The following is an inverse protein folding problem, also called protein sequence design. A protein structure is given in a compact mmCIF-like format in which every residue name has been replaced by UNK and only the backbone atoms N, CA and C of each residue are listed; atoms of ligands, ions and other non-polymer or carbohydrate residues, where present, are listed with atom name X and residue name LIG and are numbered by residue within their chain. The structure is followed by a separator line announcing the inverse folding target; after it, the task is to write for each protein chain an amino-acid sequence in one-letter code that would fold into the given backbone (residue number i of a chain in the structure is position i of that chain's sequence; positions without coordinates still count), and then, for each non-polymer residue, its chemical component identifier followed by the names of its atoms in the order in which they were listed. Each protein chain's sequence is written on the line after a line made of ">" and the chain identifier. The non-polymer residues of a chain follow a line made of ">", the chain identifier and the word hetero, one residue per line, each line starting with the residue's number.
data_IF_374844285752
#
_entry.id   IF_374844285752
#
_cell.length_a   1.000
_cell.length_b   1.000
_cell.length_c   1.000
_cell.angle_alpha   90.00
_cell.angle_beta   90.00
_cell.angle_gamma   90.00
#
_symmetry.space_group_name_H-M   'P 1'
#
loop_
_entity.id
_entity.type
_entity.pdbx_description
1 polymer ?
#
# COMPACT_ATOMS: atom_id res chain seq x y z
N UNK A 1 -7.93 4.02 -4.04
CA UNK A 1 -7.31 3.14 -2.33
C UNK A 1 -7.11 2.09 -2.20
N UNK A 2 -8.34 1.25 -1.93
CA UNK A 2 -8.85 -0.23 -1.79
C UNK A 2 -7.90 -1.06 -2.83
N UNK A 3 -8.03 -0.85 -4.50
CA UNK A 3 -7.16 -1.10 -5.38
C UNK A 3 -5.91 -1.05 -5.37
N UNK A 4 -5.37 -0.51 -4.43
CA UNK A 4 -3.71 -0.71 -4.58
C UNK A 4 -3.51 -0.95 -3.41
N UNK A 5 -4.21 -0.96 -2.35
CA UNK A 5 -4.13 -2.31 -1.19
C UNK A 5 -3.95 -3.38 -1.39
N UNK A 6 -5.15 -3.92 -2.47
CA UNK A 6 -5.11 -5.35 -2.75
C UNK A 6 -3.78 -5.71 -3.40
N UNK A 7 -3.36 -7.08 -2.87
CA UNK A 7 -2.34 -7.33 -3.03
C UNK A 7 -1.85 -7.99 -4.80
N UNK A 8 -0.71 -7.61 -5.30
CA UNK A 8 -0.38 -8.61 -6.22
C UNK A 8 0.13 -9.98 -5.85
N UNK A 9 -1.02 -10.56 -5.85
CA UNK A 9 -0.75 -12.55 -5.51
C UNK A 9 -0.98 -13.00 -6.81
N UNK A 10 -0.01 -12.48 -8.33
CA UNK A 10 0.36 -13.22 -9.33
C UNK A 10 1.95 -13.08 -9.67
N UNK A 11 2.78 -13.97 -9.70
CA UNK A 11 4.26 -14.27 -10.57
C UNK A 11 5.26 -13.36 -9.98
N UNK A 12 6.30 -14.52 -9.67
CA UNK A 12 7.79 -14.96 -9.81
C UNK A 12 8.43 -15.90 -9.28
N UNK A 13 8.91 -16.51 -10.22
CA UNK A 13 9.78 -17.61 -9.97
C UNK A 13 11.38 -17.21 -10.29
N UNK A 14 12.19 -16.97 -10.09
CA UNK A 14 13.39 -17.26 -11.09
C UNK A 14 14.43 -16.24 -9.88
N UNK A 15 15.84 -16.82 -9.35
CA UNK A 15 16.98 -15.83 -8.93
C UNK A 15 18.29 -16.31 -10.16
N UNK A 16 19.27 -15.93 -9.58
CA UNK A 16 19.79 -14.98 -8.22
C UNK A 16 21.29 -14.17 -9.79
N UNK A 17 21.30 -12.98 -8.88
CA UNK A 17 23.49 -12.43 -9.10
C UNK A 17 23.26 -10.98 -7.85
N UNK A 18 24.11 -11.32 -7.60
CA UNK A 18 24.85 -10.19 -6.69
C UNK A 18 26.33 -10.22 -7.38
N UNK A 19 27.35 -9.26 -6.94
CA UNK A 19 27.34 -8.36 -5.61
C UNK A 19 28.51 -7.47 -5.94
N UNK A 20 28.74 -6.45 -4.67
CA UNK A 20 29.49 -5.55 -4.32
C UNK A 20 29.87 -4.21 -4.99
N UNK A 21 30.68 -3.19 -3.81
CA UNK A 21 31.30 -1.98 -3.78
C UNK A 21 30.13 -0.78 -4.04
N UNK A 22 30.57 0.48 -3.37
CA UNK A 22 31.57 0.66 -2.28
C UNK A 22 31.03 2.19 -1.96
N UNK A 23 31.42 2.59 -0.42
CA UNK A 23 31.27 4.02 -0.36
C UNK A 23 32.53 4.72 -0.76
N UNK A 24 32.35 6.36 -0.72
CA UNK A 24 32.25 7.21 0.38
C UNK A 24 31.56 8.52 0.17
N UNK A 25 30.99 8.89 1.64
CA UNK A 25 30.91 10.45 1.47
C UNK A 25 32.13 10.96 1.72
N UNK A 26 31.83 12.20 1.75
CA UNK A 26 31.95 13.05 2.93
C UNK A 26 31.39 14.18 3.03
N UNK A 27 31.03 15.18 4.08
CA UNK A 27 31.04 16.51 4.64
C UNK A 27 30.51 17.85 3.98
N UNK A 28 29.36 18.10 5.17
CA UNK A 28 29.56 19.56 5.48
C UNK A 28 29.45 20.82 4.85
N UNK A 29 29.09 21.98 4.85
CA UNK A 29 28.87 23.21 4.62
C UNK A 29 27.45 23.75 4.96
N UNK A 30 27.35 24.94 5.62
CA UNK A 30 26.46 25.67 6.36
C UNK A 30 26.69 27.11 4.95
N UNK A 31 25.20 27.49 5.60
CA UNK A 31 24.72 29.19 5.31
C UNK A 31 24.23 29.75 4.17
N UNK A 32 23.34 30.03 4.60
CA UNK A 32 22.56 31.64 4.44
C UNK A 32 22.32 32.13 3.12
N UNK A 33 20.88 33.04 3.06
CA UNK A 33 20.83 34.44 2.19
C UNK A 33 19.91 34.30 0.95
N UNK A 34 19.30 35.15 1.11
CA UNK A 34 18.58 35.85 -0.22
C UNK A 34 16.98 35.33 -0.64
N UNK A 35 15.88 35.34 -0.12
CA UNK A 35 14.77 36.67 -0.60
C UNK A 35 15.35 37.12 -2.09
N UNK A 36 14.94 36.59 -3.31
CA UNK A 36 14.56 37.52 -4.47
C UNK A 36 14.25 37.01 -5.46
N UNK A 37 14.15 36.35 -5.75
CA UNK A 37 13.29 35.07 -6.81
C UNK A 37 11.82 34.80 -7.78
N UNK A 38 11.31 36.40 -7.30
CA UNK A 38 9.98 36.50 -7.98
C UNK A 38 10.40 37.62 -8.94
N UNK A 39 11.28 38.24 -9.65
CA UNK A 39 11.09 39.18 -10.43
C UNK A 39 11.62 39.46 -11.80
N UNK A 40 12.63 38.10 -11.67
CA UNK A 40 13.74 38.01 -12.99
C UNK A 40 13.27 36.38 -13.91
N UNK A 41 12.37 36.07 -13.59
CA UNK A 41 11.60 34.82 -14.09
C UNK A 41 10.53 35.64 -15.31
N UNK A 42 10.32 37.10 -15.46
CA UNK A 42 9.32 37.00 -16.57
C UNK A 42 10.29 38.02 -17.53
N UNK A 43 11.60 38.10 -17.61
CA UNK A 43 12.39 39.27 -18.40
C UNK A 43 13.27 38.08 -19.23
N UNK A 44 13.42 37.41 -19.09
CA UNK A 44 13.90 36.02 -19.87
C UNK A 44 13.29 35.18 -20.63
N UNK A 45 12.24 35.40 -20.36
CA UNK A 45 10.96 34.84 -21.35
C UNK A 45 10.87 34.96 -22.98
N UNK A 46 11.59 36.54 -22.97
CA UNK A 46 10.86 37.56 -24.23
C UNK A 46 11.74 37.30 -25.35
N UNK A 47 13.23 36.49 -25.51
CA UNK A 47 13.76 36.35 -26.30
C UNK A 47 14.16 34.98 -26.96
N UNK A 48 13.76 33.17 -26.49
CA UNK A 48 14.18 32.70 -27.21
C UNK A 48 12.58 31.60 -27.35
N UNK A 49 12.23 31.78 -28.17
CA UNK A 49 10.77 30.54 -28.89
C UNK A 49 10.08 31.57 -29.58
N UNK A 50 10.71 31.86 -31.01
CA UNK A 50 10.01 31.66 -32.44
C UNK A 50 10.06 30.11 -32.20
N UNK A 51 9.74 29.28 -31.82
CA UNK A 51 9.30 27.77 -32.06
C UNK A 51 7.63 27.73 -32.28
N UNK A 52 7.52 28.29 -33.93
CA UNK A 52 6.00 28.25 -34.74
C UNK A 52 5.02 27.65 -33.56
N UNK A 53 3.90 28.58 -33.27
CA UNK A 53 2.83 28.18 -33.10
C UNK A 53 2.23 27.29 -34.00
N UNK A 54 2.17 26.89 -34.96
CA UNK A 54 2.33 25.46 -36.32
C UNK A 54 1.98 24.23 -35.60
N UNK A 55 0.56 23.68 -35.49
CA UNK A 55 0.27 22.94 -34.99
C UNK A 55 0.73 21.91 -36.34
N UNK A 56 1.71 20.94 -35.96
CA UNK A 56 2.25 20.30 -37.39
C UNK A 56 0.87 18.94 -37.70
N UNK A 57 0.58 18.21 -38.72
CA UNK A 57 -0.42 17.30 -38.89
C UNK A 57 -0.24 15.74 -37.95
N UNK A 58 0.74 15.58 -37.77
CA UNK A 58 1.02 14.80 -36.24
C UNK A 58 0.58 14.95 -34.78
N UNK A 59 0.79 16.45 -34.89
CA UNK A 59 0.42 17.12 -33.43
C UNK A 59 -1.27 17.23 -33.55
N UNK A 60 -1.84 17.55 -35.21
CA UNK A 60 -2.94 17.50 -34.92
C UNK A 60 -4.24 16.13 -34.94
N UNK A 61 -3.27 15.02 -35.46
CA UNK A 61 -3.70 13.80 -35.22
C UNK A 61 -3.94 13.36 -33.87
N UNK A 62 -2.46 13.65 -33.26
CA UNK A 62 -2.44 13.02 -31.40
C UNK A 62 -3.86 14.03 -30.75
N UNK A 63 -3.68 14.98 -31.25
CA UNK A 63 -4.65 15.64 -30.15
C UNK A 63 -6.18 15.20 -30.67
N UNK A 64 -6.24 14.96 -31.78
CA UNK A 64 -7.76 14.86 -31.79
C UNK A 64 -7.79 13.50 -31.50
N UNK A 65 -6.84 12.46 -31.34
CA UNK A 65 -7.11 10.89 -30.50
C UNK A 65 -7.34 11.28 -29.23
N UNK A 66 -6.54 12.49 -28.95
CA UNK A 66 -6.97 12.47 -26.94
C UNK A 66 -8.36 12.98 -27.09
N UNK A 67 -8.50 14.16 -27.88
CA UNK A 67 -10.40 14.50 -27.95
C UNK A 67 -11.52 13.38 -28.12
N UNK A 68 -11.14 12.08 -29.28
CA UNK A 68 -11.83 10.81 -29.17
C UNK A 68 -12.01 10.40 -28.23
N UNK A 69 -10.50 9.97 -27.12
CA UNK A 69 -10.18 9.38 -25.95
C UNK A 69 -11.17 10.04 -24.75
N UNK A 70 -11.10 11.67 -24.76
CA UNK A 70 -12.03 12.20 -23.54
C UNK A 70 -13.97 12.08 -23.83
N UNK A 71 -14.26 11.78 -25.00
CA UNK A 71 -15.26 11.77 -25.11
C UNK A 71 -15.67 10.28 -25.23
N UNK A 72 -14.83 9.52 -24.83
CA UNK A 72 -15.15 7.92 -24.93
C UNK A 72 -15.50 7.57 -23.44
N UNK A 73 -14.75 8.25 -22.60
CA UNK A 73 -15.02 8.15 -20.62
C UNK A 73 -15.91 8.17 -20.52
N UNK A 74 -16.43 7.25 -19.64
CA UNK A 74 -17.78 6.76 -18.96
C UNK A 74 -18.13 7.79 -17.54
N UNK A 75 -18.82 8.36 -17.68
CA UNK A 75 -19.13 9.16 -16.61
C UNK A 75 -20.58 8.52 -16.06
N UNK A 76 -20.13 8.46 -14.63
CA UNK A 76 -21.31 8.13 -13.31
C UNK A 76 -21.37 9.63 -12.89
N UNK A 77 -22.86 9.94 -13.23
CA UNK A 77 -23.06 11.22 -12.62
C UNK A 77 -21.86 12.42 -13.51
N UNK A 78 -21.83 13.03 -12.57
CA UNK A 78 -20.49 13.94 -12.86
C UNK A 78 -19.41 13.49 -12.27
N UNK A 79 -18.91 12.38 -12.26
CA UNK A 79 -17.26 11.65 -11.55
C UNK A 79 -17.31 10.44 -13.46
N UNK A 80 -15.78 10.72 -13.06
CA UNK A 80 -15.28 9.62 -13.91
C UNK A 80 -15.90 8.18 -13.94
N UNK A 81 -16.55 7.19 -14.43
CA UNK A 81 -16.75 5.53 -13.87
C UNK A 81 -15.16 5.14 -14.16
N UNK A 82 -14.61 5.07 -13.28
CA UNK A 82 -13.02 4.28 -13.10
C UNK A 82 -13.23 2.91 -12.07
N UNK A 83 -14.71 2.50 -11.65
CA UNK A 83 -15.04 1.49 -10.90
C UNK A 83 -15.39 0.50 -11.90
N UNK A 84 -16.37 0.85 -12.99
CA UNK A 84 -16.47 -0.63 -13.49
C UNK A 84 -15.22 -0.97 -14.41
N UNK A 85 -14.99 -2.41 -14.39
CA UNK A 85 -14.08 -2.55 -15.71
C UNK A 85 -13.93 -1.41 -16.99
N UNK A 86 -14.95 -1.48 -18.19
CA UNK A 86 -15.33 -0.81 -19.03
C UNK A 86 -14.85 0.44 -18.72
N UNK A 87 -15.09 1.28 -17.83
CA UNK A 87 -15.29 2.69 -17.30
C UNK A 87 -13.31 2.60 -17.08
N UNK A 88 -12.70 1.67 -16.08
CA UNK A 88 -11.58 1.72 -15.81
C UNK A 88 -10.26 1.75 -16.78
N UNK A 89 -11.07 0.93 -18.23
CA UNK A 89 -10.16 0.67 -19.44
C UNK A 89 -10.10 1.86 -20.59
N UNK A 90 -11.16 2.50 -20.49
CA UNK A 90 -11.75 3.58 -20.84
C UNK A 90 -10.76 4.89 -20.58
N UNK A 91 -10.90 4.90 -19.22
CA UNK A 91 -9.86 5.80 -18.60
C UNK A 91 -8.74 5.69 -18.85
N UNK A 92 -8.11 4.44 -18.70
CA UNK A 92 -6.70 3.74 -19.02
C UNK A 92 -6.39 4.22 -20.82
N UNK A 93 -6.59 4.28 -21.53
CA UNK A 93 -7.05 4.74 -23.03
C UNK A 93 -6.52 6.43 -23.13
N UNK A 94 -7.69 6.82 -22.29
CA UNK A 94 -7.36 8.40 -22.15
C UNK A 94 -6.05 9.02 -21.51
N UNK A 95 -5.49 7.98 -20.32
CA UNK A 95 -4.78 8.55 -19.86
C UNK A 95 -3.21 8.17 -20.71
N UNK A 96 -3.40 7.32 -21.12
CA UNK A 96 -2.53 6.77 -22.71
C UNK A 96 -2.38 7.79 -23.61
N UNK A 97 -3.56 8.38 -23.88
CA UNK A 97 -3.43 9.72 -25.30
C UNK A 97 -2.89 10.77 -24.54
N UNK A 98 -2.81 10.77 -23.35
CA UNK A 98 -2.18 12.02 -22.53
C UNK A 98 -1.31 12.06 -22.59
N UNK A 99 0.30 10.81 -22.67
CA UNK A 99 1.23 10.63 -22.28
C UNK A 99 1.62 10.71 -23.96
N UNK A 100 0.92 9.78 -24.58
CA UNK A 100 1.21 10.37 -25.99
C UNK A 100 1.25 11.34 -26.76
N UNK A 101 -0.06 12.32 -26.62
CA UNK A 101 0.14 13.78 -27.22
C UNK A 101 1.70 14.58 -26.49
N UNK A 102 1.39 14.01 -25.27
CA UNK A 102 2.95 14.89 -24.21
C UNK A 102 3.92 14.80 -25.25
N UNK A 103 4.19 13.42 -25.15
CA UNK A 103 5.42 13.23 -26.15
C UNK A 103 5.56 13.65 -27.73
N UNK A 104 4.19 13.72 -28.48
CA UNK A 104 4.21 14.22 -29.72
C UNK A 104 4.70 15.86 -29.87
N UNK A 105 4.21 16.22 -28.43
CA UNK A 105 4.50 17.72 -28.42
C UNK A 105 6.00 17.84 -27.85
N UNK A 106 6.24 17.23 -27.55
CA UNK A 106 7.87 17.23 -26.87
C UNK A 106 7.57 17.93 -25.66
N UNK A 107 6.62 17.68 -24.25
CA UNK A 107 6.89 18.58 -23.09
C UNK A 107 7.41 17.90 -21.85
N UNK A 108 8.19 18.38 -21.81
CA UNK A 108 9.12 17.99 -20.34
C UNK A 108 7.95 16.89 -19.29
N UNK A 109 9.05 16.45 -19.15
CA UNK A 109 8.45 15.13 -18.19
C UNK A 109 8.85 15.60 -16.77
N UNK A 110 8.02 15.92 -15.77
CA UNK A 110 8.21 15.75 -14.38
C UNK A 110 8.92 14.91 -13.74
N UNK A 111 9.93 15.31 -12.85
CA UNK A 111 11.16 14.85 -12.36
C UNK A 111 9.77 13.55 -11.31
N UNK A 112 10.85 12.43 -11.21
CA UNK A 112 10.39 10.94 -10.83
C UNK A 112 10.77 10.58 -9.70
N UNK A 113 12.35 10.81 -9.58
CA UNK A 113 13.03 10.27 -8.83
C UNK A 113 13.03 10.08 -7.26
N UNK A 114 11.88 10.23 -6.99
CA UNK A 114 10.94 10.02 -5.72
C UNK A 114 10.43 9.02 -5.47
N UNK A 115 10.04 8.12 -6.43
CA UNK A 115 9.58 6.72 -6.60
C UNK A 115 10.90 5.81 -6.20
N UNK A 116 12.32 6.25 -6.63
CA UNK A 116 13.19 5.26 -5.71
C UNK A 116 13.12 4.91 -3.99
N UNK A 117 12.47 6.08 -3.89
CA UNK A 117 12.23 5.92 -2.14
C UNK A 117 11.09 4.43 -1.77
N UNK A 118 10.24 4.62 -2.62
CA UNK A 118 8.97 3.54 -2.60
C UNK A 118 9.41 2.22 -2.07
N UNK A 119 8.52 1.28 -1.39
CA UNK A 119 8.86 -0.30 -1.16
C UNK A 119 8.97 -0.84 -2.58
N UNK A 120 9.31 -2.14 -2.37
CA UNK A 120 9.65 -2.97 -3.78
C UNK A 120 7.95 -2.96 -4.13
N UNK A 121 6.95 -3.36 -3.70
CA UNK A 121 5.54 -3.77 -3.99
C UNK A 121 5.09 -1.99 -5.26
N UNK A 122 5.41 -1.24 -4.81
CA UNK A 122 5.28 0.64 -5.40
C UNK A 122 6.37 0.30 -6.93
N UNK A 123 7.29 -0.02 -6.35
CA UNK A 123 8.52 0.11 -7.47
C UNK A 123 7.94 -0.66 -8.47
N UNK A 124 7.40 -1.94 -8.13
CA UNK A 124 7.04 -2.74 -9.39
C UNK A 124 6.09 -2.08 -10.18
N UNK A 125 4.91 -1.44 -9.54
CA UNK A 125 3.85 -0.68 -10.24
C UNK A 125 4.47 1.04 -10.76
N UNK A 126 5.51 0.95 -10.46
CA UNK A 126 6.33 1.95 -11.21
C UNK A 126 7.80 2.02 -11.43
N UNK A 127 8.15 1.26 -12.94
CA UNK A 127 9.31 0.61 -12.89
C UNK A 127 10.25 1.18 -13.23
N UNK A 128 9.91 2.85 -13.67
CA UNK A 128 10.78 3.72 -14.50
C UNK A 128 9.91 5.05 -13.94
N UNK A 129 11.21 5.42 -14.81
CA UNK A 129 10.75 7.51 -15.00
C UNK A 129 9.67 7.58 -16.07
N UNK A 130 9.35 6.87 -17.07
CA UNK A 130 8.08 6.93 -17.43
C UNK A 130 7.21 7.89 -16.49
N UNK A 131 6.00 8.33 -17.34
CA UNK A 131 4.95 9.15 -17.10
C UNK A 131 3.75 8.44 -16.75
N UNK A 132 3.70 7.17 -16.97
CA UNK A 132 2.95 6.01 -16.18
C UNK A 132 1.89 6.63 -15.86
N UNK A 133 0.90 7.02 -16.04
CA UNK A 133 -0.35 7.90 -15.64
C UNK A 133 -1.30 6.43 -15.12
N UNK A 134 -1.42 6.39 -13.90
CA UNK A 134 -2.58 4.92 -13.30
C UNK A 134 -3.61 5.39 -13.21
N UNK A 135 -4.66 4.60 -13.31
CA UNK A 135 -6.28 4.72 -13.20
C UNK A 135 -6.51 5.24 -11.67
N UNK A 136 -6.18 4.06 -10.64
CA UNK A 136 -5.88 4.39 -9.10
C UNK A 136 -5.41 5.12 -8.34
N UNK A 137 -4.41 6.32 -9.14
CA UNK A 137 -4.25 7.34 -8.98
C UNK A 137 -5.01 8.31 -9.59
N UNK A 138 -5.57 8.47 -10.40
CA UNK A 138 -6.48 9.19 -10.83
C UNK A 138 -7.96 9.19 -10.00
N UNK A 139 -7.98 8.34 -9.57
CA UNK A 139 -9.45 7.66 -8.78
C UNK A 139 -9.37 8.07 -7.98
N UNK A 140 -8.40 7.73 -6.61
CA UNK A 140 -7.98 8.68 -5.20
C UNK A 140 -7.84 9.75 -5.35
N UNK A 141 -7.39 10.78 -6.88
CA UNK A 141 -7.55 12.26 -6.26
C UNK A 141 -9.36 12.55 -6.16
N UNK A 142 -10.01 11.85 -7.15
CA UNK A 142 -11.43 12.37 -7.64
C UNK A 142 -12.22 11.96 -6.24
N UNK A 143 -11.63 10.62 -5.35
CA UNK A 143 -13.03 10.31 -4.77
C UNK A 143 -12.94 11.21 -3.36
N UNK A 144 -11.53 11.60 -2.73
CA UNK A 144 -11.78 12.49 -1.83
C UNK A 144 -12.16 11.61 -0.60
N UNK A 145 -11.75 10.14 -0.98
CA UNK A 145 -11.76 9.40 0.42
C UNK A 145 -10.09 10.44 1.23
N UNK A 146 -10.52 11.07 2.14
CA UNK A 146 -9.76 11.59 3.25
C UNK A 146 -9.17 10.39 4.35
N UNK A 147 -10.17 9.13 4.28
CA UNK A 147 -10.26 8.12 5.13
C UNK A 147 -9.79 7.26 4.42
N UNK A 148 -9.05 6.26 5.11
CA UNK A 148 -8.54 4.73 5.11
C UNK A 148 -9.11 3.93 6.25
N UNK A 149 -9.64 2.69 5.85
CA UNK A 149 -9.75 2.19 7.39
C UNK A 149 -8.92 0.56 7.23
N UNK A 150 -7.70 0.45 7.72
CA UNK A 150 -6.87 -0.88 8.04
C UNK A 150 -7.13 -1.76 9.21
N UNK A 151 -7.27 -2.32 9.69
CA UNK A 151 -7.49 -3.38 10.98
C UNK A 151 -8.15 -2.87 12.15
N UNK A 152 -9.67 -2.22 12.22
CA UNK A 152 -10.19 -1.44 12.78
C UNK A 152 -9.69 0.16 12.91
N UNK A 153 -8.46 0.33 12.64
CA UNK A 153 -7.59 1.30 12.81
C UNK A 153 -8.63 2.54 11.60
N UNK A 154 -8.88 3.38 11.94
CA UNK A 154 -8.98 5.16 10.87
C UNK A 154 -7.60 5.81 10.78
N UNK A 155 -7.29 6.04 9.47
CA UNK A 155 -6.18 6.59 8.95
C UNK A 155 -6.68 7.68 8.45
N UNK A 156 -6.29 8.81 8.20
CA UNK A 156 -6.55 10.31 7.53
C UNK A 156 -5.28 10.41 7.00
N UNK A 157 -5.56 10.94 5.46
CA UNK A 157 -4.56 11.55 4.34
C UNK A 157 -4.55 13.22 5.24
N UNK A 158 -3.41 13.36 5.16
CA UNK A 158 -2.96 14.50 5.21
C UNK A 158 -3.66 15.79 4.52
N UNK A 159 -3.59 17.03 5.01
CA UNK A 159 -4.48 18.03 4.40
C UNK A 159 -3.31 18.37 2.98
N UNK A 160 -2.12 18.11 2.88
CA UNK A 160 -1.12 18.49 1.85
C UNK A 160 -1.34 17.54 0.92
N UNK A 161 -1.96 16.05 1.27
CA UNK A 161 -2.16 15.43 0.43
C UNK A 161 -4.20 15.73 -0.05
N UNK A 162 -4.25 15.74 0.34
CA UNK A 162 -5.91 16.12 0.00
C UNK A 162 -5.78 17.98 -1.24
N UNK A 163 -4.69 18.67 -0.79
CA UNK A 163 -4.43 19.85 -1.19
C UNK A 163 -3.91 19.66 -3.19
N UNK A 164 -3.42 17.89 -2.80
CA UNK A 164 -2.69 18.26 -4.13
C UNK A 164 -3.23 17.26 -5.33
N UNK A 165 -4.36 16.65 -4.41
CA UNK A 165 -5.55 16.28 -5.11
C UNK A 165 -6.36 17.14 -5.46
N UNK A 166 -7.00 18.30 -4.90
CA UNK A 166 -7.42 19.06 -5.66
C UNK A 166 -6.55 19.75 -6.74
N UNK A 167 -5.56 20.19 -6.78
CA UNK A 167 -4.50 20.85 -7.99
C UNK A 167 -4.45 19.82 -9.09
N UNK A 168 -4.24 18.63 -9.00
CA UNK A 168 -4.35 17.82 -10.28
C UNK A 168 -5.78 17.34 -10.53
N UNK A 169 -6.67 17.79 -10.17
CA UNK A 169 -8.54 17.93 -10.31
C UNK A 169 -8.61 19.17 -11.15
N UNK A 170 -7.78 19.97 -10.66
CA UNK A 170 -7.66 21.48 -11.42
C UNK A 170 -6.92 21.71 -12.99
N UNK A 171 -6.12 20.75 -12.90
CA UNK A 171 -4.80 20.69 -13.60
C UNK A 171 -5.93 19.90 -14.62
N UNK A 172 -6.31 19.03 -14.42
CA UNK A 172 -7.56 17.90 -15.31
C UNK A 172 -8.88 18.59 -16.21
N UNK A 173 -9.22 19.41 -15.41
CA UNK A 173 -10.98 20.44 -15.61
C UNK A 173 -10.47 21.20 -17.18
N UNK A 174 -9.25 21.88 -16.25
CA UNK A 174 -8.29 22.62 -17.53
C UNK A 174 -7.85 21.84 -18.72
N UNK A 175 -7.40 20.94 -18.74
CA UNK A 175 -7.16 19.95 -20.06
C UNK A 175 -8.48 19.45 -20.59
N UNK A 176 -9.23 19.25 -19.89
CA UNK A 176 -10.64 18.97 -20.23
C UNK A 176 -11.54 20.12 -21.27
N UNK A 177 -11.37 21.59 -20.71
CA UNK A 177 -11.62 22.59 -21.52
C UNK A 177 -10.94 23.02 -22.54
N UNK A 178 -10.04 22.93 -22.24
CA UNK A 178 -9.23 22.88 -23.87
C UNK A 178 -8.99 21.85 -24.44
N UNK A 179 -9.42 20.90 -24.41
CA UNK A 179 -9.71 20.11 -25.60
C UNK A 179 -11.45 20.22 -25.72
N UNK A 180 -12.05 20.62 -24.81
CA UNK A 180 -13.17 20.59 -25.33
C UNK A 180 -13.63 22.50 -26.61
N UNK A 181 -12.25 23.11 -26.35
CA UNK A 181 -12.93 24.41 -27.24
C UNK A 181 -11.81 23.99 -28.36
N UNK A 182 -10.87 23.09 -28.65
CA UNK A 182 -10.21 22.63 -29.82
C UNK A 182 -11.79 21.76 -30.40
N UNK A 183 -12.46 20.97 -29.96
CA UNK A 183 -13.69 19.92 -30.75
C UNK A 183 -14.35 21.40 -31.49
N UNK A 184 -14.73 22.15 -30.74
CA UNK A 184 -15.95 23.58 -31.18
C UNK A 184 -15.38 24.18 -32.09
N UNK A 185 -14.16 24.08 -32.11
CA UNK A 185 -13.94 24.92 -33.15
C UNK A 185 -13.88 24.30 -34.29
N UNK A 186 -13.60 23.13 -34.49
CA UNK A 186 -13.57 22.08 -35.68
C UNK A 186 -14.57 22.01 -36.22
N UNK A 187 -16.26 22.02 -35.45
CA UNK A 187 -17.39 22.44 -35.88
C UNK A 187 -17.42 24.06 -36.52
N UNK A 188 -18.17 23.56 -37.98
CA UNK A 188 -18.40 25.03 -39.01
C UNK A 188 -19.46 25.78 -38.44
N UNK A 189 -19.94 25.53 -37.35
CA UNK A 189 -20.99 26.78 -36.58
C UNK A 189 -20.50 27.72 -36.23
N UNK A 190 -21.37 28.85 -36.34
CA UNK A 190 -21.34 29.83 -36.34
C UNK A 190 -20.48 31.28 -35.12
N UNK A 191 -20.33 30.06 -33.97
CA UNK A 191 -19.57 30.63 -32.72
C UNK A 191 -18.03 30.87 -32.89
N UNK A 192 -17.70 32.22 -32.38
CA UNK A 192 -16.18 32.61 -32.59
C UNK A 192 -15.27 31.78 -31.63
N UNK A 193 -15.20 30.47 -31.48
CA UNK A 193 -14.45 29.55 -30.34
C UNK A 193 -12.95 29.63 -31.45
N UNK A 194 -11.88 30.35 -30.43
CA UNK A 194 -10.83 29.98 -31.13
C UNK A 194 -9.66 28.28 -30.54
N UNK A 195 -9.00 28.34 -32.05
CA UNK A 195 -8.57 26.98 -32.01
C UNK A 195 -7.51 27.34 -30.15
N UNK A 196 -7.60 26.54 -29.53
CA UNK A 196 -6.20 26.51 -28.94
C UNK A 196 -4.81 26.60 -29.26
N UNK A 197 -3.95 27.43 -29.00
CA UNK A 197 -2.80 27.07 -29.47
C UNK A 197 -1.60 26.22 -28.83
N UNK A 198 -0.82 25.77 -30.06
CA UNK A 198 0.62 24.72 -29.56
C UNK A 198 0.76 24.99 -27.92
N UNK A 199 1.14 26.00 -27.65
CA UNK A 199 2.18 26.75 -26.59
C UNK A 199 1.18 26.56 -25.00
N UNK A 200 -0.53 27.01 -25.79
CA UNK A 200 -1.62 26.74 -24.60
C UNK A 200 -1.43 25.24 -24.32
N UNK A 201 -1.33 24.01 -25.30
CA UNK A 201 -1.77 22.51 -24.94
C UNK A 201 -0.43 22.46 -24.44
N UNK A 202 0.73 22.41 -24.57
CA UNK A 202 2.06 22.01 -23.89
C UNK A 202 1.54 22.29 -22.62
N UNK A 203 1.24 24.03 -22.34
CA UNK A 203 1.78 24.28 -21.06
C UNK A 203 0.16 23.45 -19.72
N UNK A 204 -0.52 22.93 -20.78
CA UNK A 204 -1.58 22.79 -19.64
C UNK A 204 -1.26 21.09 -19.55
N UNK A 205 -0.71 20.75 -20.41
CA UNK A 205 -0.21 19.19 -20.48
C UNK A 205 1.30 19.46 -19.15
N UNK A 206 1.65 20.18 -18.69
CA UNK A 206 3.07 20.73 -18.50
C UNK A 206 2.55 20.66 -16.94
N UNK A 207 1.51 21.61 -16.62
CA UNK A 207 0.73 21.79 -15.49
C UNK A 207 -0.18 20.63 -14.50
N UNK A 208 -0.54 19.65 -15.40
CA UNK A 208 -1.02 18.49 -15.07
C UNK A 208 -0.14 17.17 -14.82
N UNK A 209 1.18 17.18 -15.95
CA UNK A 209 2.33 16.32 -15.04
C UNK A 209 2.79 16.87 -13.99
N UNK A 210 3.28 18.05 -13.62
CA UNK A 210 3.36 18.51 -12.20
C UNK A 210 2.66 17.92 -11.22
N UNK A 211 1.25 18.66 -11.33
CA UNK A 211 -0.01 18.28 -10.11
C UNK A 211 0.28 16.87 -9.90
N UNK A 212 -0.07 15.60 -11.40
CA UNK A 212 0.18 14.86 -10.86
C UNK A 212 1.40 13.88 -10.20
N UNK A 213 2.58 14.35 -10.59
CA UNK A 213 3.78 13.99 -9.77
C UNK A 213 3.34 14.39 -8.26
N UNK A 214 2.96 15.50 -7.91
CA UNK A 214 3.10 16.05 -6.61
C UNK A 214 2.30 15.15 -5.84
N UNK A 215 1.45 15.23 -6.45
CA UNK A 215 -0.20 14.22 -6.07
C UNK A 215 0.59 12.50 -5.45
N UNK A 216 0.71 11.79 -6.91
CA UNK A 216 1.57 10.81 -6.46
C UNK A 216 2.50 10.63 -5.63
N UNK A 217 3.44 11.64 -5.80
CA UNK A 217 4.40 11.01 -4.70
C UNK A 217 4.05 11.23 -3.20
N UNK A 218 3.05 12.36 -2.72
CA UNK A 218 2.31 12.42 -1.70
C UNK A 218 1.50 11.10 -1.17
N UNK A 219 0.81 11.06 -2.22
CA UNK A 219 -0.41 9.85 -1.89
C UNK A 219 0.29 8.26 -1.51
N UNK A 220 1.14 8.20 -2.47
CA UNK A 220 1.70 6.90 -2.39
C UNK A 220 2.67 6.61 -0.84
N UNK A 221 3.69 8.20 -0.66
CA UNK A 221 4.63 8.42 0.55
C UNK A 221 3.52 7.60 1.81
N UNK A 222 2.26 8.07 1.77
CA UNK A 222 0.98 8.28 2.86
C UNK A 222 0.63 6.47 3.21
N UNK A 223 0.18 5.99 1.82
CA UNK A 223 -0.03 4.89 1.98
C UNK A 223 1.01 3.75 2.37
N UNK A 224 2.41 3.92 1.95
CA UNK A 224 3.63 3.16 2.27
C UNK A 224 3.60 3.74 4.30
N UNK A 225 3.22 4.50 4.53
CA UNK A 225 3.18 4.95 6.11
C UNK A 225 2.35 4.05 6.41
N UNK A 226 0.72 3.99 6.07
CA UNK A 226 -0.31 3.89 6.78
C UNK A 226 -0.12 2.23 6.69
N UNK A 227 0.36 1.74 5.73
CA UNK A 227 1.12 0.22 5.61
C UNK A 227 2.26 -0.39 6.56
N UNK A 228 3.15 0.32 6.80
CA UNK A 228 3.66 -0.02 7.61
C UNK A 228 3.16 0.32 9.31
N UNK A 229 2.37 1.22 9.16
CA UNK A 229 1.81 1.40 10.37
C UNK A 229 0.82 -0.07 10.90
N UNK A 230 -0.21 -0.13 9.99
CA UNK A 230 -0.87 -1.59 10.07
C UNK A 230 -0.22 -2.63 10.21
N UNK A 231 0.76 -2.69 9.84
CA UNK A 231 1.90 -4.25 9.78
C UNK A 231 2.00 -4.04 11.40
N UNK A 232 2.56 -3.09 12.05
CA UNK A 232 3.24 -3.17 13.83
C UNK A 232 2.36 -4.01 14.09
N UNK A 233 0.93 -4.35 14.03
CA UNK A 233 0.56 -5.68 15.21
C UNK A 233 1.35 -7.02 15.02
N UNK A 234 1.40 -7.40 13.56
CA UNK A 234 2.43 -8.50 13.37
C UNK A 234 4.05 -8.22 14.12
N UNK A 235 4.46 -7.33 13.73
CA UNK A 235 6.01 -7.08 14.10
C UNK A 235 6.06 -7.27 15.18
N UNK A 236 5.02 -6.59 15.96
CA UNK A 236 5.40 -7.01 18.02
C UNK A 236 4.95 -7.85 17.82
N UNK A 237 3.73 -8.88 17.46
CA UNK A 237 4.12 -10.48 18.03
C UNK A 237 5.05 -11.17 17.31
N UNK A 238 5.75 -10.93 16.04
CA UNK A 238 7.32 -11.55 15.98
C UNK A 238 8.64 -11.25 16.80
N UNK A 239 8.72 -9.86 17.09
CA UNK A 239 9.34 -9.61 18.23
C UNK A 239 9.25 -10.14 19.19
N UNK A 240 7.86 -10.36 19.64
CA UNK A 240 8.02 -11.26 21.48
C UNK A 240 7.96 -12.64 21.28
N UNK A 241 7.67 -13.29 19.80
CA UNK A 241 7.96 -14.82 19.64
C UNK A 241 9.99 -15.01 19.51
N UNK A 242 10.52 -14.06 18.93
CA UNK A 242 12.00 -13.65 18.87
C UNK A 242 12.36 -14.00 20.25
N UNK A 243 11.88 -13.41 21.09
CA UNK A 243 12.76 -12.73 22.81
C UNK A 243 12.00 -14.03 23.31
N UNK A 244 10.54 -14.77 23.41
CA UNK A 244 10.76 -16.17 23.65
C UNK A 244 11.30 -16.99 23.32
N UNK A 245 11.68 -17.43 22.40
CA UNK A 245 12.68 -18.06 21.60
C UNK A 245 14.28 -18.05 22.06
N UNK A 246 14.59 -16.65 21.82
CA UNK A 246 15.91 -16.43 22.45
C UNK A 246 16.07 -17.16 23.86
N UNK A 247 15.22 -16.52 24.91
CA UNK A 247 15.18 -17.62 26.30
C UNK A 247 15.01 -18.87 26.16
N UNK A 248 13.68 -19.22 25.47
CA UNK A 248 14.44 -21.35 25.26
C UNK A 248 15.83 -21.56 24.76
N UNK A 249 16.44 -20.77 23.62
CA UNK A 249 17.17 -21.23 23.16
C UNK A 249 18.79 -21.23 24.08
N UNK A 250 18.14 -20.40 25.58
CA UNK A 250 19.76 -20.12 26.68
C UNK A 250 19.28 -21.20 27.38
N UNK A 251 17.95 -21.50 27.76
CA UNK A 251 18.23 -23.08 28.57
C UNK A 251 18.31 -24.35 28.22
N UNK A 252 19.40 -25.03 28.77
CA UNK A 252 19.88 -26.15 28.70
C UNK A 252 18.49 -27.41 28.75
N UNK A 253 17.66 -27.30 29.71
CA UNK A 253 16.30 -28.00 30.13
C UNK A 253 15.48 -27.47 29.87
N UNK A 254 14.49 -27.83 28.96
CA UNK A 254 13.28 -27.15 28.26
C UNK A 254 11.97 -27.23 30.10
N UNK A 255 12.19 -28.11 30.60
CA UNK A 255 10.99 -27.87 31.47
C UNK A 255 11.59 -26.82 33.15
N UNK A 256 12.52 -26.67 33.10
CA UNK A 256 13.63 -25.28 33.92
C UNK A 256 13.12 -24.39 33.06
N UNK A 257 12.84 -24.41 32.01
CA UNK A 257 12.98 -23.05 30.77
C UNK A 257 11.24 -22.87 31.07
N UNK A 258 10.45 -23.43 31.37
CA UNK A 258 8.73 -23.25 31.10
C UNK A 258 8.36 -22.95 33.02
N UNK A 259 9.63 -23.01 34.13
CA UNK A 259 9.41 -22.59 34.99
C UNK A 259 9.91 -21.46 35.58
N UNK A 260 10.73 -21.24 34.55
CA UNK A 260 11.43 -19.22 34.52
C UNK A 260 10.64 -18.23 34.58
N UNK A 261 10.71 -17.31 35.16
CA UNK A 261 9.25 -16.23 35.53
C UNK A 261 9.77 -15.05 34.36
N UNK A 262 10.99 -15.33 33.83
CA UNK A 262 11.10 -14.36 32.84
C UNK A 262 10.73 -15.08 31.09
N UNK A 263 10.30 -16.38 30.94
CA UNK A 263 10.11 -17.19 29.90
C UNK A 263 8.41 -16.73 30.12
N UNK A 264 8.30 -17.10 30.89
CA UNK A 264 6.45 -16.96 31.44
C UNK A 264 5.88 -15.72 31.09
N UNK A 265 6.80 -14.53 31.50
CA UNK A 265 6.39 -13.43 31.13
C UNK A 265 6.41 -12.72 29.41
N UNK A 266 7.66 -13.66 28.81
CA UNK A 266 7.34 -13.63 27.14
C UNK A 266 6.61 -14.35 26.74
N UNK A 267 6.34 -15.41 27.12
CA UNK A 267 4.87 -16.09 26.91
C UNK A 267 3.66 -15.49 26.78
N UNK A 268 3.33 -14.62 28.35
CA UNK A 268 2.27 -13.61 28.16
C UNK A 268 1.93 -12.97 27.13
N UNK A 269 3.28 -11.57 27.17
CA UNK A 269 3.26 -11.02 26.11
C UNK A 269 2.88 -11.27 24.64
N UNK A 270 3.58 -12.63 24.00
CA UNK A 270 3.09 -13.29 22.96
C UNK A 270 1.66 -13.84 22.86
N UNK A 271 0.99 -14.50 23.86
CA UNK A 271 0.04 -14.66 23.77
C UNK A 271 -1.29 -13.34 24.03
N UNK A 272 -0.92 -11.98 24.14
CA UNK A 272 -1.43 -10.88 23.99
C UNK A 272 -1.49 -10.26 22.94
N UNK A 273 -0.13 -10.12 22.55
CA UNK A 273 0.01 -9.88 20.97
C UNK A 273 -1.11 -10.92 19.77
N UNK A 274 -1.38 -12.06 20.08
CA UNK A 274 -1.89 -13.06 18.78
C UNK A 274 -3.50 -12.95 19.60
N UNK A 275 -3.96 -12.41 20.62
CA UNK A 275 -5.31 -12.08 21.06
C UNK A 275 -5.45 -10.73 20.33
N UNK A 276 -4.52 -10.31 20.12
CA UNK A 276 -4.79 -8.92 19.97
C UNK A 276 -4.72 -9.07 18.33
N UNK A 277 -4.00 -9.34 17.44
CA UNK A 277 -4.09 -10.29 16.09
C UNK A 277 -4.83 -11.00 15.68
N UNK A 278 -5.72 -11.88 16.65
CA UNK A 278 -6.82 -12.18 16.55
C UNK A 278 -8.57 -11.21 16.32
N UNK A 279 -8.03 -10.52 17.11
CA UNK A 279 -9.47 -9.24 16.75
C UNK A 279 -9.41 -8.15 15.89
N UNK A 280 -8.25 -8.23 14.80
CA UNK A 280 -8.05 -7.39 13.80
C UNK A 280 -8.25 -8.18 12.86
N UNK A 281 -7.74 -9.42 12.82
CA UNK A 281 -7.54 -10.18 11.71
C UNK A 281 -8.80 -11.27 10.85
N UNK A 282 -8.89 -12.12 12.34
CA UNK A 282 -9.65 -12.60 12.42
C UNK A 282 -11.28 -12.20 11.67
N UNK A 283 -11.78 -12.31 10.59
CA UNK A 283 -13.10 -11.84 10.54
C UNK A 283 -13.66 -12.91 10.04
N UNK A 284 -13.62 -14.21 10.07
CA UNK A 284 -13.97 -15.10 9.74
C UNK A 284 -14.91 -16.06 11.19
N UNK A 285 -14.53 -15.87 12.10
CA UNK A 285 -15.14 -15.73 13.42
C UNK A 285 -15.56 -14.98 14.14
N UNK A 286 -15.33 -15.21 15.07
CA UNK A 286 -15.69 -13.56 16.55
C UNK A 286 -14.48 -12.77 16.82
N UNK A 287 -13.40 -12.94 16.25
CA UNK A 287 -12.32 -12.04 16.48
C UNK A 287 -12.10 -11.88 17.94
N UNK A 288 -11.74 -12.78 18.76
CA UNK A 288 -11.76 -12.87 19.61
C UNK A 288 -10.38 -12.31 20.84
N UNK A 289 -10.65 -10.81 21.61
CA UNK A 289 -9.36 -10.64 22.20
C UNK A 289 -9.37 -11.05 23.69
N UNK A 290 -9.92 -11.84 24.13
CA UNK A 290 -9.86 -12.15 25.56
C UNK A 290 -9.56 -13.61 25.64
N UNK A 291 -8.44 -13.91 24.58
CA UNK A 291 -7.76 -14.74 24.56
C UNK A 291 -6.89 -15.17 25.60
N UNK A 292 -7.19 -15.67 26.69
CA UNK A 292 -6.31 -15.25 28.01
C UNK A 292 -4.52 -16.63 28.18
N UNK A 293 -3.74 -16.00 28.79
CA UNK A 293 -2.70 -17.20 29.12
C UNK A 293 -3.01 -18.01 29.79
N UNK A 294 -3.59 -17.95 30.51
CA UNK A 294 -4.26 -18.39 31.76
C UNK A 294 -4.24 -19.68 31.62
N UNK A 295 -5.08 -20.13 30.14
CA UNK A 295 -5.65 -21.35 29.62
C UNK A 295 -4.41 -22.13 29.04
N UNK A 296 -3.86 -21.09 28.34
CA UNK A 296 -2.44 -21.87 28.02
C UNK A 296 -1.35 -22.43 28.95
N UNK A 297 -1.46 -22.02 30.34
CA UNK A 297 -0.83 -22.30 31.15
C UNK A 297 -1.70 -23.67 31.96
N UNK A 298 -2.71 -23.56 31.57
CA UNK A 298 -3.21 -24.69 32.20
C UNK A 298 -3.60 -25.97 31.67
N UNK A 299 -3.54 -25.58 30.07
CA UNK A 299 -3.74 -26.84 29.64
C UNK A 299 -1.95 -27.43 29.49
N UNK A 300 -0.96 -26.58 29.43
CA UNK A 300 0.50 -27.43 29.72
C UNK A 300 0.73 -28.13 31.24
N UNK A 301 -0.35 -27.35 32.09
CA UNK A 301 -0.50 -28.17 33.51
C UNK A 301 -1.06 -29.70 33.44
N UNK A 302 -1.98 -29.28 32.75
CA UNK A 302 -3.16 -30.73 32.27
C UNK A 302 -1.81 -31.47 31.80
N UNK A 303 -1.45 -31.35 30.41
CA UNK A 303 -0.69 -32.27 30.33
C UNK A 303 0.57 -32.53 30.68
N UNK A 304 0.77 -32.29 31.72
CA UNK A 304 1.99 -32.80 32.84
C UNK A 304 1.13 -33.63 33.50
N UNK A 305 0.00 -33.44 34.20
CA UNK A 305 -0.29 -34.16 35.14
C UNK A 305 -0.95 -35.90 34.38
N UNK A 306 -1.15 -35.66 32.94
CA UNK A 306 -1.92 -36.74 32.18
C UNK A 306 -0.44 -37.42 31.82
N UNK A 307 0.62 -37.11 31.85
CA UNK A 307 1.62 -37.78 31.81
C UNK A 307 2.58 -38.54 33.05
N UNK A 308 2.42 -38.11 33.73
CA UNK A 308 2.79 -38.70 35.59
C UNK A 308 1.56 -39.27 35.95
N UNK A 309 0.41 -39.28 35.91
CA UNK A 309 -0.43 -40.38 36.39
C UNK A 309 -0.62 -42.04 35.59
N UNK A 310 0.71 -42.82 36.11
CA UNK A 310 0.44 -43.63 35.66
C UNK A 310 0.25 -44.80 36.62
N UNK A 311 -0.88 -44.87 37.72
CA UNK A 311 -1.38 -45.27 38.25
C UNK A 311 -2.97 -45.32 38.70
N UNK A 312 -4.13 -46.19 38.31
CA UNK A 312 -5.03 -46.84 39.07
C UNK A 312 -6.19 -45.62 39.37
N UNK A 313 -6.83 -44.87 38.67
CA UNK A 313 -7.79 -44.31 38.27
C UNK A 313 -8.79 -44.71 37.40
N UNK A 314 -10.13 -44.80 37.77
CA UNK A 314 -11.09 -45.83 37.55
C UNK A 314 -11.92 -45.12 36.02
N UNK A 315 -12.91 -46.54 35.17
CA UNK A 315 -12.74 -46.06 34.19
C UNK A 315 -13.39 -44.90 33.80
N UNK A 316 -13.88 -44.37 34.41
CA UNK A 316 -14.79 -43.18 34.42
C UNK A 316 -14.19 -41.87 34.37
N UNK A 317 -13.19 -41.74 35.00
CA UNK A 317 -11.85 -40.78 35.01
C UNK A 317 -10.71 -40.65 34.20
N UNK A 318 -10.63 -41.94 33.00
CA UNK A 318 -9.74 -42.48 32.13
C UNK A 318 -10.56 -41.26 31.14
N UNK A 319 -11.99 -41.59 30.72
CA UNK A 319 -12.32 -40.97 29.29
C UNK A 319 -12.51 -39.42 29.78
N UNK A 320 -12.58 -38.72 31.03
CA UNK A 320 -12.43 -37.56 31.16
C UNK A 320 -11.08 -37.04 31.07
N UNK A 321 -10.08 -37.57 31.91
CA UNK A 321 -8.66 -37.70 31.74
C UNK A 321 -8.21 -37.53 29.90
N UNK A 322 -8.74 -38.33 29.19
CA UNK A 322 -8.48 -38.47 27.47
C UNK A 322 -9.20 -37.19 27.51
N UNK A 323 -10.54 -36.83 27.02
CA UNK A 323 -10.59 -35.25 26.89
C UNK A 323 -10.22 -34.28 27.23
N UNK A 324 -9.52 -34.16 28.36
CA UNK A 324 -8.84 -33.27 28.99
C UNK A 324 -7.65 -33.37 28.44
N UNK A 325 -7.00 -34.36 28.03
CA UNK A 325 -5.27 -34.59 27.50
C UNK A 325 -5.69 -34.17 25.62
N UNK A 326 -6.59 -34.71 25.30
CA UNK A 326 -6.63 -33.94 23.94
C UNK A 326 -7.31 -32.40 23.69
N UNK A 327 -7.74 -31.41 24.13
CA UNK A 327 -8.39 -30.34 24.69
C UNK A 327 -7.23 -29.51 24.59
N UNK A 328 -6.06 -30.05 25.70
CA UNK A 328 -4.92 -29.39 26.48
C UNK A 328 -3.77 -29.34 25.19
N UNK A 329 -3.59 -30.70 24.43
CA UNK A 329 -3.10 -30.66 23.05
C UNK A 329 -3.30 -30.07 21.95
N UNK A 330 -4.50 -29.54 21.69
CA UNK A 330 -5.22 -28.45 20.73
C UNK A 330 -4.52 -27.31 20.90
N UNK A 331 -4.94 -26.73 22.14
CA UNK A 331 -4.25 -25.76 22.92
C UNK A 331 -2.66 -25.30 22.22
N UNK A 332 -2.07 -26.28 22.63
CA UNK A 332 -0.76 -26.34 23.16
C UNK A 332 -0.08 -26.07 21.32
N UNK A 333 -0.63 -26.88 20.51
CA UNK A 333 -0.16 -27.26 19.11
C UNK A 333 -0.83 -26.21 18.05
N UNK A 334 -1.50 -25.76 18.57
CA UNK A 334 -2.60 -24.57 17.41
C UNK A 334 -1.72 -23.22 18.14
N UNK A 335 -1.14 -22.95 19.61
CA UNK A 335 -0.31 -22.23 19.89
C UNK A 335 1.09 -22.47 19.51
N UNK A 336 1.64 -23.33 19.20
CA UNK A 336 3.07 -23.71 18.71
C UNK A 336 3.18 -23.75 17.00
N UNK A 337 1.85 -23.84 16.49
CA UNK A 337 1.63 -23.46 14.88
C UNK A 337 2.00 -22.19 14.59
N UNK A 338 1.09 -21.01 15.65
CA UNK A 338 1.47 -19.52 15.49
C UNK A 338 2.48 -19.12 15.69
N UNK A 339 3.82 -19.99 16.74
CA UNK A 339 4.85 -19.47 16.59
C UNK A 339 5.53 -19.51 15.35
N UNK A 340 5.53 -20.94 14.90
CA UNK A 340 5.87 -21.41 13.61
C UNK A 340 5.77 -20.65 12.27
N UNK A 341 4.83 -20.14 11.92
CA UNK A 341 3.68 -19.02 11.26
C UNK A 341 4.76 -17.63 11.51
N UNK A 342 4.43 -17.12 12.72
CA UNK A 342 5.47 -15.90 12.89
C UNK A 342 6.92 -15.76 12.55
N UNK A 343 7.17 -17.00 12.64
CA UNK A 343 9.01 -17.26 12.59
C UNK A 343 9.11 -17.07 10.84
N UNK A 344 8.35 -17.78 9.98
CA UNK A 344 8.24 -18.22 8.22
C UNK A 344 8.18 -16.59 8.03
N UNK A 345 7.13 -15.36 9.00
CA UNK A 345 6.32 -14.33 8.13
C UNK A 345 7.93 -13.06 8.87
N UNK A 346 8.51 -13.16 9.91
CA UNK A 346 9.77 -12.46 10.01
C UNK A 346 10.28 -12.38 8.27
N UNK A 347 11.13 -13.49 7.76
CA UNK A 347 11.75 -13.39 6.42
C UNK A 347 11.08 -12.71 5.34
N UNK A 348 9.71 -12.41 5.35
CA UNK A 348 8.52 -12.07 4.22
C UNK A 348 7.92 -10.79 4.42
N UNK A 349 7.94 -10.08 5.96
CA UNK A 349 6.88 -9.27 6.17
C UNK A 349 6.82 -7.80 5.07
N UNK A 350 7.90 -7.60 3.82
CA UNK A 350 6.97 -6.65 2.86
C UNK A 350 6.01 -7.75 1.89
N UNK A 351 5.54 -9.03 2.00
CA UNK A 351 4.79 -9.60 1.42
C UNK A 351 3.43 -9.55 2.15
N UNK A 352 3.49 -9.25 3.28
CA UNK A 352 2.02 -9.65 4.28
C UNK A 352 1.64 -8.26 3.56
N UNK A 353 0.11 -8.36 3.19
CA UNK A 353 -1.07 -7.60 3.12
C UNK A 353 -1.11 -6.58 4.77
N UNK A 354 -1.23 -5.50 4.63
CA UNK A 354 -0.98 -4.81 5.54
C UNK A 354 -2.81 -4.56 5.97
N UNK A 355 -4.13 -5.28 5.06
CA UNK A 355 -5.12 -5.67 5.98
C UNK A 355 -4.95 -7.19 6.45
N UNK A 356 -4.46 -7.25 7.46
CA UNK A 356 -4.21 -8.58 8.06
C UNK A 356 -5.56 -9.55 7.76
N UNK A 357 -6.38 -9.35 7.64
CA UNK A 357 -7.77 -10.20 7.43
C UNK A 357 -7.31 -10.85 5.48
N UNK A 358 -6.52 -10.53 4.85
CA UNK A 358 -6.62 -10.97 3.51
C UNK A 358 -5.39 -11.92 3.94
N UNK A 359 -4.57 -12.10 4.50
CA UNK A 359 -3.43 -12.91 4.84
C UNK A 359 -3.84 -14.38 5.05
N UNK A 360 -4.43 -15.03 4.42
CA UNK A 360 -5.21 -16.26 4.84
C UNK A 360 -4.28 -17.64 5.92
N UNK A 361 -3.10 -17.63 5.45
CA UNK A 361 -1.90 -18.30 6.33
C UNK A 361 -2.31 -17.47 7.80
N UNK A 362 -2.43 -16.27 7.86
CA UNK A 362 -1.99 -16.01 9.21
C UNK A 362 -3.98 -16.39 10.09
N UNK A 363 -4.96 -15.73 9.38
CA UNK A 363 -6.18 -15.99 9.36
C UNK A 363 -6.70 -17.13 9.75
N UNK A 364 -6.30 -18.33 9.00
CA UNK A 364 -5.98 -19.84 9.06
C UNK A 364 -5.78 -20.46 10.82
N UNK A 365 -4.43 -19.60 10.91
CA UNK A 365 -3.61 -19.76 12.00
C UNK A 365 -4.50 -19.42 13.68
N UNK A 366 -4.91 -18.35 12.91
CA UNK A 366 -5.59 -17.73 14.43
C UNK A 366 -7.05 -18.38 14.37
N UNK A 367 -7.87 -19.02 13.73
CA UNK A 367 -8.96 -19.36 13.80
C UNK A 367 -8.70 -21.05 14.81
N UNK A 368 -7.56 -21.55 13.97
CA UNK A 368 -7.31 -22.88 14.91
C UNK A 368 -7.05 -22.43 16.54
N UNK A 369 -6.36 -21.34 16.48
CA UNK A 369 -6.35 -20.92 18.15
C UNK A 369 -7.32 -20.31 18.85
N UNK A 370 -8.28 -19.60 18.50
CA UNK A 370 -9.87 -19.36 18.95
C UNK A 370 -10.36 -20.55 19.16
N UNK A 371 -10.49 -21.29 18.26
CA UNK A 371 -11.32 -22.81 18.06
C UNK A 371 -10.58 -23.89 19.45
N UNK A 372 -9.61 -23.69 19.48
CA UNK A 372 -8.86 -24.53 20.27
C UNK A 372 -9.12 -24.21 21.86
N UNK A 373 -9.08 -22.99 22.34
CA UNK A 373 -9.26 -21.99 23.06
C UNK A 373 -10.70 -21.86 23.63
#
# INVERSE_FOLDING_TARGET
>A
AQALLAPLAASAVGPPASPAAGFPAPATGRAALFTTRKMLASIFGMCLNEDKEYISTSDEQAIERLVAARFSLQMDGDRINTKSEDGSRTCASYLEAVDSIATTLRVDKAPRAYRDSFTVNYRALFPDDARNYRVDVLEAAFEQYAVIWVNGDKFEFSTEAMRRAEALQMAWWELGATLERWSQAGEKTHTASTRPLRSELRNVLTTLDFAWTSFEHKYIYELIAIEEKARRLLVQAIEQERRAHATEKSCRDPAACESMPRYREEQRQLVASVSHLNSVANVSRKGRDDLSVDIFFDALSTLRRCKGDGSESGAADAESLRAAHILATDVVESFQAMRVYLREVEHCLERVDPHLCNNSGLVARLVDWEESW
#
